data_IF_546592922708
#
_entry.id   IF_546592922708
#
_cell.length_a   1.000
_cell.length_b   1.000
_cell.length_c   1.000
_cell.angle_alpha   90.00
_cell.angle_beta   90.00
_cell.angle_gamma   90.00
#
_symmetry.space_group_name_H-M   'P 1'
#
loop_
_entity.id
_entity.type
_entity.pdbx_description
1 polymer ?
#
# COMPACT_ATOMS: atom_id res chain seq x y z
N UNK A 1 -28.39 80.70 2.59
CA UNK A 1 -28.64 79.63 1.80
C UNK A 1 -28.07 78.42 1.32
N UNK A 2 -28.03 77.42 2.09
CA UNK A 2 -26.76 76.53 1.67
C UNK A 2 -27.27 75.50 0.82
N UNK A 3 -26.17 75.22 0.39
CA UNK A 3 -25.98 74.36 -1.33
C UNK A 3 -26.05 72.54 -0.89
N UNK A 4 -26.62 72.15 -0.88
CA UNK A 4 -26.42 70.33 -0.63
C UNK A 4 -25.59 69.97 -1.69
N UNK A 5 -24.16 69.59 -1.54
CA UNK A 5 -23.32 68.44 -2.09
C UNK A 5 -23.66 67.08 -1.73
N UNK A 6 -24.27 66.41 -2.92
CA UNK A 6 -24.89 65.19 -3.00
C UNK A 6 -23.52 64.24 -3.76
N UNK A 7 -22.78 63.46 -2.39
CA UNK A 7 -21.37 62.17 -2.30
C UNK A 7 -22.52 61.51 -3.34
N UNK A 8 -21.75 60.58 -4.63
CA UNK A 8 -22.45 59.20 -4.83
C UNK A 8 -21.90 58.24 -3.92
N UNK A 9 -22.86 57.20 -3.28
CA UNK A 9 -22.09 55.71 -2.99
C UNK A 9 -21.85 55.34 -4.05
N UNK A 10 -20.44 54.74 -4.04
CA UNK A 10 -19.97 53.20 -4.51
C UNK A 10 -20.42 52.15 -3.99
N UNK A 11 -21.07 51.39 -4.96
CA UNK A 11 -21.40 49.99 -4.39
C UNK A 11 -20.05 49.56 -4.21
N UNK A 12 -19.72 48.94 -3.26
CA UNK A 12 -18.09 47.47 -3.88
C UNK A 12 -19.14 46.68 -3.92
N UNK A 13 -18.76 45.73 -4.76
CA UNK A 13 -18.86 44.19 -5.68
C UNK A 13 -18.19 43.90 -4.50
N UNK A 14 -18.42 42.93 -3.14
CA UNK A 14 -17.09 42.10 -2.70
C UNK A 14 -17.20 40.57 -3.76
N UNK A 15 -16.57 41.06 -4.56
CA UNK A 15 -16.02 39.51 -5.41
C UNK A 15 -15.95 38.53 -3.93
N UNK A 16 -16.40 37.87 -3.72
CA UNK A 16 -15.98 36.68 -3.33
C UNK A 16 -15.54 35.83 -3.91
N UNK A 17 -14.09 35.69 -3.65
CA UNK A 17 -13.08 34.38 -4.10
C UNK A 17 -13.18 33.40 -3.31
N UNK A 18 -14.08 32.91 -4.50
CA UNK A 18 -14.50 31.07 -3.78
C UNK A 18 -12.91 30.97 -3.67
N UNK A 19 -12.20 30.17 -2.29
CA UNK A 19 -11.76 29.90 -1.81
C UNK A 19 -11.71 27.91 -2.34
N UNK A 20 -10.56 27.68 -3.20
CA UNK A 20 -10.94 26.29 -4.39
C UNK A 20 -10.21 25.69 -2.41
N UNK A 21 -11.45 24.63 -1.32
CA UNK A 21 -10.74 23.84 -0.69
C UNK A 21 -9.74 22.77 -1.49
N UNK A 22 -8.81 23.06 -0.44
CA UNK A 22 -7.58 21.89 -1.05
C UNK A 22 -8.38 20.45 -1.05
N UNK A 23 -7.86 20.06 -1.92
CA UNK A 23 -8.41 18.22 -2.44
C UNK A 23 -8.45 17.64 -1.20
N UNK A 24 -9.54 16.90 -1.21
CA UNK A 24 -9.54 16.26 0.23
C UNK A 24 -8.43 15.03 -0.16
N UNK A 25 -7.62 14.61 0.80
CA UNK A 25 -5.98 13.53 0.47
C UNK A 25 -6.33 12.87 0.20
N UNK A 26 -8.02 12.14 0.59
CA UNK A 26 -8.28 10.82 0.40
C UNK A 26 -9.17 10.50 -0.88
N UNK A 27 -9.72 9.23 -1.06
CA UNK A 27 -10.64 9.12 -2.19
C UNK A 27 -11.81 9.34 -2.20
N UNK A 28 -12.79 9.69 -2.63
CA UNK A 28 -14.16 10.18 -2.83
C UNK A 28 -14.90 8.52 -2.50
N UNK A 29 -16.02 8.58 -1.97
CA UNK A 29 -16.74 7.38 -2.45
C UNK A 29 -16.94 6.89 -4.22
N UNK A 30 -17.42 8.26 -4.54
CA UNK A 30 -17.33 8.10 -6.09
C UNK A 30 -15.85 8.10 -6.78
N UNK A 31 -14.81 8.26 -6.54
CA UNK A 31 -13.72 7.96 -7.13
C UNK A 31 -13.50 6.28 -6.34
N UNK A 32 -13.90 5.61 -5.71
CA UNK A 32 -13.42 4.30 -4.87
C UNK A 32 -14.35 3.63 -5.45
N UNK A 33 -15.93 3.76 -6.12
CA UNK A 33 -16.58 3.12 -7.26
C UNK A 33 -15.48 3.23 -9.03
N UNK A 34 -15.08 4.30 -8.88
CA UNK A 34 -14.56 4.62 -10.18
C UNK A 34 -13.15 3.73 -10.35
N UNK A 35 -12.67 3.34 -9.40
CA UNK A 35 -11.29 2.50 -9.48
C UNK A 35 -11.76 1.02 -9.55
N UNK A 36 -12.68 0.86 -9.04
CA UNK A 36 -13.58 -1.16 -9.03
C UNK A 36 -13.92 -0.87 -10.10
N UNK A 37 -14.44 0.18 -11.08
CA UNK A 37 -14.92 -0.30 -12.33
C UNK A 37 -13.29 -0.37 -13.40
N UNK A 38 -12.16 0.35 -12.98
CA UNK A 38 -11.35 0.51 -13.54
C UNK A 38 -10.39 -0.83 -13.30
N UNK A 39 -10.45 -1.60 -12.14
CA UNK A 39 -10.04 -2.96 -12.21
C UNK A 39 -10.71 -4.03 -12.60
N UNK A 40 -12.25 -4.00 -12.45
CA UNK A 40 -13.05 -5.16 -13.61
C UNK A 40 -12.95 -4.96 -14.87
N UNK A 41 -12.81 -3.40 -15.22
CA UNK A 41 -12.65 -3.58 -16.76
C UNK A 41 -10.82 -4.13 -17.37
N UNK A 42 -9.67 -4.04 -16.12
CA UNK A 42 -8.91 -4.67 -16.21
C UNK A 42 -8.57 -5.66 -16.71
N UNK A 43 -9.23 -6.52 -15.92
CA UNK A 43 -9.46 -7.87 -15.59
C UNK A 43 -10.26 -8.77 -16.45
N UNK A 44 -10.43 -7.94 -17.19
CA UNK A 44 -11.60 -8.56 -19.38
C UNK A 44 -10.18 -8.83 -19.71
N UNK A 45 -8.92 -7.99 -19.36
CA UNK A 45 -7.77 -7.91 -20.44
C UNK A 45 -6.32 -8.96 -19.67
N UNK A 46 -6.61 -9.53 -18.12
CA UNK A 46 -5.55 -10.20 -17.43
C UNK A 46 -6.70 -10.72 -16.18
N UNK A 47 -6.45 -11.67 -16.29
CA UNK A 47 -6.99 -12.71 -15.12
C UNK A 47 -6.86 -12.90 -13.65
N UNK A 48 -5.77 -12.17 -13.68
CA UNK A 48 -4.51 -12.21 -12.11
C UNK A 48 -4.68 -10.69 -12.02
N UNK A 49 -5.74 -9.50 -12.07
CA UNK A 49 -5.88 -8.61 -11.58
C UNK A 49 -6.71 -8.43 -10.26
N UNK A 50 -6.17 -8.28 -9.24
CA UNK A 50 -6.75 -8.14 -7.64
C UNK A 50 -7.57 -6.71 -7.94
N UNK A 51 -8.66 -7.36 -6.69
CA UNK A 51 -9.48 -6.43 -6.62
C UNK A 51 -8.93 -4.92 -5.49
N UNK A 52 -9.81 -4.21 -5.34
CA UNK A 52 -8.81 -3.03 -4.67
C UNK A 52 -8.23 -3.33 -2.93
N UNK A 53 -8.87 -3.82 -2.50
CA UNK A 53 -8.90 -4.35 -0.70
C UNK A 53 -7.34 -5.04 -0.63
N UNK A 54 -6.99 -5.75 -1.65
CA UNK A 54 -5.78 -6.39 -1.62
C UNK A 54 -4.54 -5.33 -2.93
N UNK A 55 -5.52 -4.75 -3.43
CA UNK A 55 -4.18 -3.41 -3.47
C UNK A 55 -4.39 -2.79 -2.61
N UNK A 56 -4.87 -2.28 -1.85
CA UNK A 56 -4.83 -1.24 -0.72
C UNK A 56 -3.69 -1.96 0.06
N UNK A 57 -3.81 -3.63 0.55
CA UNK A 57 -2.56 -3.89 1.36
C UNK A 57 -1.26 -3.92 0.98
N UNK A 58 -1.45 -4.19 -0.33
CA UNK A 58 0.07 -4.39 -1.10
C UNK A 58 0.36 -3.00 -1.11
N UNK A 59 0.42 -2.09 -1.42
CA UNK A 59 0.36 -0.63 -1.50
C UNK A 59 0.68 -0.31 0.02
N UNK A 60 0.22 -0.38 0.71
CA UNK A 60 0.61 -0.38 2.19
C UNK A 60 1.71 -0.74 2.82
N UNK A 61 2.04 -2.14 2.21
CA UNK A 61 3.35 -2.87 2.41
C UNK A 61 4.26 -2.26 1.73
N UNK A 62 4.07 -1.76 -0.13
CA UNK A 62 5.37 -0.96 -0.57
C UNK A 62 5.54 0.29 0.34
N UNK A 63 5.05 0.82 0.96
CA UNK A 63 5.07 2.09 1.40
C UNK A 63 5.72 1.99 2.62
N UNK A 64 5.79 0.49 3.23
CA UNK A 64 6.46 0.32 4.85
C UNK A 64 7.52 -0.51 4.24
N UNK A 65 7.96 -0.56 3.01
CA UNK A 65 8.98 -1.26 2.82
C UNK A 65 10.20 -0.48 3.25
N UNK A 66 11.63 -1.60 3.69
CA UNK A 66 13.10 -0.71 4.28
C UNK A 66 13.29 0.26 2.95
N UNK A 67 13.38 0.00 1.86
CA UNK A 67 13.57 1.05 0.44
C UNK A 67 12.73 1.41 -0.16
N UNK A 68 12.40 2.53 -1.00
CA UNK A 68 11.59 2.83 -1.96
C UNK A 68 11.66 1.53 -2.95
N UNK A 69 10.20 0.78 -3.59
CA UNK A 69 10.27 0.16 -4.54
C UNK A 69 9.33 1.15 -5.96
N UNK A 70 10.05 1.29 -6.78
CA UNK A 70 9.24 2.16 -7.95
C UNK A 70 8.11 1.78 -8.36
N UNK A 71 7.62 2.56 -8.77
CA UNK A 71 6.07 2.42 -9.78
C UNK A 71 6.67 1.29 -10.93
N UNK A 72 7.45 1.75 -11.63
CA UNK A 72 8.12 0.38 -12.65
C UNK A 72 8.09 -1.18 -12.11
N UNK A 73 8.94 -1.28 -10.98
CA UNK A 73 9.16 -2.45 -10.36
C UNK A 73 7.79 -3.48 -9.76
N UNK A 74 6.96 -2.44 -9.16
CA UNK A 74 5.94 -2.95 -8.24
C UNK A 74 4.31 -3.04 -9.26
N UNK A 75 4.22 -2.17 -9.95
CA UNK A 75 3.26 -2.17 -11.05
C UNK A 75 2.95 -3.33 -11.78
N UNK A 76 4.00 -3.76 -13.05
CA UNK A 76 3.63 -4.95 -13.70
C UNK A 76 3.94 -6.34 -12.39
N UNK A 77 4.00 -6.21 -11.01
CA UNK A 77 4.03 -7.00 -10.14
C UNK A 77 2.76 -7.51 -9.77
N UNK A 78 1.91 -5.91 -9.91
CA UNK A 78 0.62 -6.21 -9.22
C UNK A 78 -0.49 -6.82 -10.38
N UNK A 79 0.08 -5.97 -11.48
CA UNK A 79 -0.92 -5.96 -12.56
C UNK A 79 -0.81 -6.54 -13.70
N UNK A 80 0.29 -7.21 -13.85
CA UNK A 80 1.48 -7.60 -15.30
C UNK A 80 1.56 -9.44 -15.31
N UNK A 81 2.37 -9.61 -15.83
CA UNK A 81 3.22 -10.69 -16.07
C UNK A 81 4.50 -11.20 -14.86
N UNK A 82 4.52 -9.84 -14.28
CA UNK A 82 5.77 -9.70 -13.21
C UNK A 82 6.85 -9.06 -13.87
N UNK A 83 7.64 -9.23 -15.05
CA UNK A 83 8.07 -8.84 -16.35
C UNK A 83 8.74 -7.16 -15.68
N UNK A 84 9.94 -7.20 -14.97
CA UNK A 84 10.67 -5.86 -14.76
C UNK A 84 10.82 -4.74 -16.01
N UNK A 85 10.37 -3.53 -15.88
CA UNK A 85 10.72 -2.57 -16.74
C UNK A 85 11.55 -1.75 -16.24
N UNK A 86 12.30 -1.56 -17.69
CA UNK A 86 13.64 -0.98 -17.85
C UNK A 86 13.32 0.18 -18.08
N UNK A 87 12.82 0.88 -17.11
CA UNK A 87 12.73 2.82 -16.74
C UNK A 87 13.83 3.19 -16.29
N UNK A 88 14.30 4.34 -16.63
CA UNK A 88 15.03 5.13 -15.94
C UNK A 88 14.31 5.99 -15.12
N UNK A 89 15.14 6.51 -13.96
CA UNK A 89 14.64 7.22 -12.94
C UNK A 89 14.10 8.37 -13.26
N UNK A 90 13.09 8.95 -13.50
CA UNK A 90 12.50 10.03 -13.95
C UNK A 90 11.32 10.16 -15.32
N UNK A 91 11.53 8.99 -15.39
CA UNK A 91 10.66 8.63 -16.98
C UNK A 91 9.32 8.20 -17.04
N UNK A 92 8.58 8.50 -17.62
CA UNK A 92 6.98 8.18 -17.75
C UNK A 92 6.69 6.63 -17.92
N UNK A 93 6.10 5.81 -17.04
CA UNK A 93 5.49 4.43 -17.20
C UNK A 93 5.40 4.48 -18.82
N UNK A 94 5.98 3.33 -19.71
CA UNK A 94 5.31 2.82 -20.71
C UNK A 94 4.00 2.36 -20.47
N UNK A 95 3.44 2.36 -21.19
CA UNK A 95 1.60 1.70 -21.13
C UNK A 95 1.78 0.25 -20.63
N UNK A 96 1.68 -0.23 -19.84
CA UNK A 96 1.34 -1.56 -19.31
C UNK A 96 0.21 -2.94 -20.02
N UNK A 97 0.11 -4.02 -20.21
CA UNK A 97 -0.70 -4.93 -20.98
C UNK A 97 -2.26 -4.60 -20.55
N UNK A 98 -2.21 -4.37 -19.22
CA UNK A 98 -3.44 -4.82 -18.72
C UNK A 98 -4.41 -3.26 -18.89
N UNK A 99 -3.73 -2.36 -19.64
CA UNK A 99 -4.42 -1.29 -19.46
C UNK A 99 -5.21 -1.25 -20.79
N UNK A 100 -5.86 -0.59 -21.26
CA UNK A 100 -6.86 -0.09 -23.16
C UNK A 100 -6.12 0.95 -23.52
N UNK A 101 -5.60 1.92 -22.65
CA UNK A 101 -4.58 3.08 -23.07
C UNK A 101 -4.52 3.62 -22.41
N UNK A 102 -3.16 4.99 -22.56
CA UNK A 102 -2.91 5.83 -21.82
C UNK A 102 -3.55 6.64 -21.27
N UNK A 103 -4.79 6.89 -21.64
CA UNK A 103 -6.01 7.47 -20.78
C UNK A 103 -6.25 6.77 -19.33
N UNK A 104 -6.55 5.74 -19.81
CA UNK A 104 -7.08 4.77 -18.53
C UNK A 104 -5.78 4.45 -17.66
N UNK A 105 -4.74 4.42 -17.93
CA UNK A 105 -3.40 4.42 -17.03
C UNK A 105 -3.43 5.73 -16.27
N UNK A 106 -3.13 6.89 -17.19
CA UNK A 106 -2.95 7.80 -16.47
C UNK A 106 -4.31 8.34 -15.34
N UNK A 107 -5.16 7.65 -15.35
CA UNK A 107 -6.35 8.13 -14.24
C UNK A 107 -6.44 6.79 -13.16
N UNK A 108 -6.05 5.85 -13.59
CA UNK A 108 -5.39 4.81 -12.63
C UNK A 108 -4.91 5.41 -11.35
N UNK A 109 -3.07 5.77 -12.34
CA UNK A 109 -2.18 5.89 -11.31
C UNK A 109 -2.80 7.31 -10.61
N UNK A 110 -3.33 8.10 -11.01
CA UNK A 110 -3.96 9.63 -10.38
C UNK A 110 -4.76 9.48 -9.18
N UNK A 111 -5.46 8.08 -9.44
CA UNK A 111 -6.40 7.49 -8.35
C UNK A 111 -4.98 6.72 -6.89
N UNK A 112 -4.63 6.32 -7.51
CA UNK A 112 -3.33 5.46 -6.55
C UNK A 112 -2.40 6.16 -6.16
N UNK A 113 -2.30 7.43 -6.83
CA UNK A 113 -0.81 8.24 -6.05
C UNK A 113 -2.11 9.17 -4.92
N UNK A 114 -3.08 9.19 -5.19
CA UNK A 114 -4.09 9.80 -4.12
C UNK A 114 -4.33 9.09 -3.07
N UNK A 115 -4.22 7.71 -2.65
CA UNK A 115 -4.46 6.72 -1.88
C UNK A 115 -3.12 6.86 -1.59
N UNK A 116 -2.73 6.54 -2.42
CA UNK A 116 -1.10 6.80 -1.80
C UNK A 116 -0.39 7.50 -0.69
N UNK A 117 -0.49 8.94 -0.75
CA UNK A 117 -0.35 10.10 -0.45
C UNK A 117 -0.83 10.27 1.20
N UNK A 118 -2.31 9.83 1.24
CA UNK A 118 -3.14 9.65 2.27
C UNK A 118 -2.95 8.79 2.87
N UNK A 119 -2.48 7.09 2.74
CA UNK A 119 -1.89 6.14 3.57
C UNK A 119 -0.16 7.14 4.05
N UNK A 120 0.39 7.20 3.56
CA UNK A 120 1.54 7.80 3.81
C UNK A 120 1.48 8.96 4.98
N UNK A 121 0.67 9.84 4.83
CA UNK A 121 0.28 11.05 5.44
C UNK A 121 -0.30 10.51 7.18
N UNK A 122 -1.35 9.23 6.79
CA UNK A 122 -1.62 8.83 8.03
C UNK A 122 -0.56 8.14 8.65
N UNK A 123 -0.17 7.29 8.14
CA UNK A 123 0.85 6.77 9.17
C UNK A 123 2.52 7.34 9.29
N UNK A 124 2.54 8.58 9.05
CA UNK A 124 3.47 9.23 9.69
C UNK A 124 2.56 10.11 10.52
N UNK A 125 1.56 10.52 10.80
CA UNK A 125 0.95 10.87 11.94
C UNK A 125 0.93 10.20 13.01
N UNK A 126 1.45 11.14 14.27
CA UNK A 126 1.57 10.51 15.63
C UNK A 126 0.21 10.58 16.42
N UNK A 127 -0.44 9.29 16.35
CA UNK A 127 -1.62 8.57 16.77
C UNK A 127 -1.42 8.09 17.94
N UNK A 128 -2.41 7.99 19.10
CA UNK A 128 -2.25 7.26 20.07
C UNK A 128 -3.47 6.15 19.83
N UNK A 129 -4.83 6.28 19.59
CA UNK A 129 -6.07 5.42 19.42
C UNK A 129 -6.10 4.98 17.82
N UNK A 130 -6.88 3.97 17.96
CA UNK A 130 -7.26 3.83 16.47
C UNK A 130 -8.42 4.60 16.37
N UNK A 131 -9.36 4.87 16.95
CA UNK A 131 -10.34 5.80 17.38
C UNK A 131 -10.14 7.76 17.10
N UNK A 132 -8.49 7.96 16.97
CA UNK A 132 -8.15 9.17 15.78
C UNK A 132 -8.45 9.35 14.53
N UNK A 133 -9.45 10.78 14.23
CA UNK A 133 -9.86 10.21 13.01
C UNK A 133 -8.63 10.27 11.83
N UNK A 134 -7.80 10.81 12.51
CA UNK A 134 -5.88 10.85 11.63
C UNK A 134 -5.80 9.39 11.67
N UNK A 135 -5.86 8.76 12.23
CA UNK A 135 -5.63 6.65 12.12
C UNK A 135 -5.31 6.35 10.50
N UNK A 136 -4.30 5.55 10.22
CA UNK A 136 -4.61 4.78 9.27
C UNK A 136 -5.66 4.09 9.31
N UNK A 137 -6.73 3.97 8.17
CA UNK A 137 -7.93 3.18 7.52
C UNK A 137 -7.58 2.59 6.66
N UNK A 138 -7.30 0.95 6.77
CA UNK A 138 -7.32 0.09 5.54
C UNK A 138 -8.36 0.54 4.47
N UNK A 139 -8.20 0.39 3.44
CA UNK A 139 -9.65 0.05 2.43
C UNK A 139 -10.03 -1.97 2.54
N UNK A 140 -10.27 -2.18 3.72
CA UNK A 140 -11.34 -3.71 4.03
C UNK A 140 -12.18 -3.78 4.00
N UNK A 141 -13.69 -4.53 3.82
CA UNK A 141 -14.82 -4.86 3.09
C UNK A 141 -14.90 -5.86 4.39
N UNK A 142 -16.03 -5.98 4.95
CA UNK A 142 -16.96 -6.87 5.75
C UNK A 142 -18.05 -7.55 4.57
N UNK A 143 -17.14 -8.36 3.33
CA UNK A 143 -18.02 -9.29 2.73
C UNK A 143 -19.17 -9.96 3.36
N UNK A 144 -18.82 -10.69 4.36
CA UNK A 144 -19.71 -11.58 4.73
C UNK A 144 -21.05 -10.92 5.31
N UNK A 145 -20.68 -10.08 6.23
CA UNK A 145 -22.03 -8.94 6.44
C UNK A 145 -22.66 -8.40 5.04
N UNK A 146 -22.04 -7.87 3.95
CA UNK A 146 -22.52 -7.30 2.86
C UNK A 146 -23.85 -8.09 2.50
N UNK A 147 -22.91 -9.60 2.44
CA UNK A 147 -23.81 -10.53 2.05
C UNK A 147 -25.27 -10.94 3.06
N UNK A 148 -24.72 -11.35 4.03
CA UNK A 148 -25.60 -11.42 5.11
C UNK A 148 -26.86 -10.98 5.04
N UNK A 149 -26.36 -8.91 4.83
CA UNK A 149 -27.38 -8.02 4.09
C UNK A 149 -28.28 -8.28 3.43
N UNK A 150 -28.05 -8.84 2.21
CA UNK A 150 -28.85 -8.95 0.99
C UNK A 150 -29.97 -9.64 0.89
N UNK A 151 -31.10 -9.66 0.29
CA UNK A 151 -32.46 -10.07 0.42
C UNK A 151 -32.43 -11.51 -0.02
N UNK A 152 -32.96 -12.61 0.74
CA UNK A 152 -33.08 -13.87 0.72
C UNK A 152 -32.96 -14.74 -0.45
N UNK A 153 -33.48 -14.04 -1.69
CA UNK A 153 -33.33 -14.24 -3.12
C UNK A 153 -31.55 -14.60 -3.42
N UNK A 154 -31.21 -13.42 -3.27
CA UNK A 154 -29.72 -12.95 -3.79
C UNK A 154 -28.81 -13.79 -2.51
N UNK A 155 -28.97 -13.69 -1.40
CA UNK A 155 -28.12 -14.42 -0.53
C UNK A 155 -27.99 -15.97 -1.15
N UNK A 156 -29.55 -16.35 -1.07
CA UNK A 156 -28.99 -17.80 -2.06
C UNK A 156 -28.38 -18.38 -3.48
N UNK A 157 -28.37 -17.19 -3.92
CA UNK A 157 -26.90 -17.50 -5.49
C UNK A 157 -26.00 -17.30 -4.66
N UNK A 158 -25.62 -16.91 -3.93
CA UNK A 158 -23.86 -17.11 -2.75
C UNK A 158 -23.48 -18.15 -2.19
N UNK A 159 -24.85 -18.87 -2.32
CA UNK A 159 -24.75 -20.07 -0.99
C UNK A 159 -23.42 -21.08 -1.75
N UNK A 160 -22.70 -21.52 -0.95
CA UNK A 160 -21.29 -22.12 -1.07
C UNK A 160 -20.38 -21.71 -1.85
N UNK A 161 -20.40 -20.13 -1.80
CA UNK A 161 -19.05 -19.59 -2.57
C UNK A 161 -18.68 -19.11 -1.24
N UNK A 162 -17.45 -19.68 -1.25
CA UNK A 162 -16.34 -18.79 0.07
C UNK A 162 -15.91 -17.65 -0.27
N UNK A 163 -16.58 -16.72 0.66
CA UNK A 163 -16.94 -15.52 1.53
C UNK A 163 -15.47 -15.35 2.27
N UNK A 164 -14.55 -14.06 2.04
CA UNK A 164 -13.09 -13.92 2.94
C UNK A 164 -13.93 -13.53 3.86
N UNK A 165 -13.03 -13.01 4.76
CA UNK A 165 -13.12 -12.60 6.11
C UNK A 165 -12.66 -11.27 5.92
N UNK A 166 -13.04 -10.65 7.31
CA UNK A 166 -13.56 -9.00 7.20
C UNK A 166 -11.58 -8.98 7.55
N UNK A 167 -10.96 -8.19 6.17
CA UNK A 167 -9.52 -8.30 6.49
C UNK A 167 -8.59 -8.91 6.09
N UNK A 168 -9.39 -9.91 5.24
CA UNK A 168 -8.39 -11.27 5.11
C UNK A 168 -7.89 -10.54 3.60
N UNK A 169 -8.59 -9.87 2.85
CA UNK A 169 -7.98 -9.84 1.52
C UNK A 169 -6.88 -8.80 1.79
N UNK A 170 -6.88 -8.02 2.39
CA UNK A 170 -5.88 -6.84 2.34
C UNK A 170 -4.41 -7.37 2.65
N UNK A 171 -4.98 -7.78 3.80
CA UNK A 171 -3.79 -8.76 4.69
C UNK A 171 -3.00 -9.40 3.53
N UNK A 172 -3.97 -10.36 2.54
CA UNK A 172 -3.19 -11.32 1.84
C UNK A 172 -2.06 -10.59 0.58
N UNK A 173 -3.16 -9.10 0.20
CA UNK A 173 -2.68 -8.33 -0.57
C UNK A 173 -0.78 -7.36 0.31
N UNK A 174 -1.29 -7.58 1.40
CA UNK A 174 0.29 -7.01 1.85
C UNK A 174 1.34 -7.54 2.07
N UNK A 175 0.75 -9.25 2.64
CA UNK A 175 1.71 -10.28 2.57
C UNK A 175 2.51 -10.73 1.08
N UNK A 176 1.82 -10.41 0.08
CA UNK A 176 1.82 -10.61 -1.27
C UNK A 176 3.18 -9.82 -1.55
N UNK A 177 3.53 -8.72 -1.04
CA UNK A 177 4.08 -7.91 -1.43
C UNK A 177 5.78 -7.99 -0.52
N UNK A 178 5.63 -8.57 0.23
CA UNK A 178 6.58 -9.09 1.47
C UNK A 178 7.11 -10.08 0.82
N UNK A 179 6.31 -10.94 0.56
CA UNK A 179 7.13 -12.35 -0.38
C UNK A 179 7.56 -11.48 -1.46
N UNK A 180 7.21 -10.71 -1.99
CA UNK A 180 7.79 -10.87 -3.76
C UNK A 180 9.20 -9.91 -3.60
N UNK A 181 8.87 -9.46 -2.35
CA UNK A 181 10.53 -8.44 -1.98
C UNK A 181 11.16 -8.65 -0.86
N UNK A 182 11.86 -10.23 -0.66
CA UNK A 182 11.71 -10.86 0.51
C UNK A 182 13.65 -10.31 1.35
N UNK A 183 14.35 -9.32 0.45
CA UNK A 183 15.50 -9.22 0.45
C UNK A 183 15.06 -7.62 1.23
N UNK A 184 14.07 -6.90 1.38
CA UNK A 184 13.79 -5.29 2.03
C UNK A 184 13.08 -5.76 2.63
N UNK A 185 12.32 -7.32 3.12
CA UNK A 185 11.84 -7.96 4.64
C UNK A 185 12.51 -8.63 5.04
N UNK A 186 14.11 -8.47 4.76
CA UNK A 186 14.78 -9.22 5.66
C UNK A 186 15.15 -8.96 7.55
N UNK A 187 15.21 -9.80 8.33
CA UNK A 187 15.02 -9.11 9.57
C UNK A 187 16.48 -8.55 9.62
N UNK A 188 16.44 -7.17 10.59
CA UNK A 188 17.76 -6.98 10.89
C UNK A 188 18.42 -7.56 11.29
N UNK A 189 19.90 -7.21 11.84
CA UNK A 189 21.07 -8.33 12.82
C UNK A 189 21.20 -7.71 14.24
N UNK A 190 20.25 -6.90 14.30
CA UNK A 190 19.58 -6.51 15.77
C UNK A 190 18.71 -7.22 16.44
N UNK A 191 18.51 -8.32 17.43
CA UNK A 191 17.93 -9.09 17.89
C UNK A 191 16.17 -8.38 17.99
N UNK A 192 16.41 -7.38 18.81
CA UNK A 192 15.73 -7.01 19.47
C UNK A 192 14.22 -5.90 18.16
N UNK A 193 15.08 -5.62 16.93
CA UNK A 193 14.40 -5.43 15.73
C UNK A 193 13.88 -6.38 15.31
N UNK A 194 14.60 -7.49 15.07
CA UNK A 194 14.11 -8.66 14.29
C UNK A 194 13.06 -9.12 14.76
N UNK A 195 12.93 -9.07 16.22
CA UNK A 195 11.59 -9.49 16.65
C UNK A 195 10.74 -8.85 16.72
N UNK A 196 10.75 -7.16 16.93
CA UNK A 196 9.53 -6.56 16.37
C UNK A 196 8.92 -6.94 15.24
N UNK A 197 10.01 -6.86 13.77
CA UNK A 197 9.43 -6.94 12.61
C UNK A 197 9.00 -8.63 12.88
N UNK A 198 9.37 -9.53 13.34
CA UNK A 198 8.49 -10.72 12.81
C UNK A 198 7.18 -10.72 14.33
N UNK A 199 6.86 -9.87 15.21
CA UNK A 199 5.75 -10.28 15.97
C UNK A 199 4.46 -9.15 14.75
N UNK A 200 5.17 -8.38 14.03
CA UNK A 200 4.32 -7.28 13.68
C UNK A 200 3.77 -8.36 12.17
N UNK A 201 4.76 -8.76 11.48
CA UNK A 201 4.47 -9.19 10.78
C UNK A 201 4.08 -10.90 10.82
N UNK A 202 3.62 -11.48 12.17
CA UNK A 202 2.69 -12.27 12.22
C UNK A 202 1.03 -11.59 12.79
N UNK A 203 1.29 -10.62 13.10
CA UNK A 203 -0.14 -9.83 13.22
C UNK A 203 -0.64 -9.70 11.98
N UNK A 204 -0.17 -9.03 11.11
CA UNK A 204 -0.58 -9.29 9.44
C UNK A 204 -0.83 -10.67 8.79
N UNK A 205 0.10 -11.75 9.34
CA UNK A 205 0.08 -12.91 8.96
C UNK A 205 -1.60 -13.76 9.56
N UNK A 206 -2.06 -13.44 10.69
CA UNK A 206 -3.17 -13.51 11.35
C UNK A 206 -4.31 -13.31 10.77
N UNK A 207 -3.89 -12.54 9.96
CA UNK A 207 -5.25 -11.78 8.78
C UNK A 207 -5.66 -12.60 7.90
N UNK A 208 -4.89 -13.46 7.01
CA UNK A 208 -4.53 -14.29 6.15
C UNK A 208 -5.13 -15.42 6.10
N UNK A 209 -5.64 -15.90 7.52
CA UNK A 209 -6.38 -16.91 7.62
C UNK A 209 -7.49 -16.95 8.11
N UNK A 210 -8.27 -18.01 7.73
CA UNK A 210 -10.53 -17.81 7.83
C UNK A 210 -10.41 -17.56 9.45
N UNK A 211 -11.11 -16.50 9.31
CA UNK A 211 -12.46 -16.11 10.44
C UNK A 211 -13.24 -17.34 11.25
N UNK A 212 -12.95 -18.01 11.58
CA UNK A 212 -13.29 -19.30 12.34
C UNK A 212 -14.32 -19.05 14.04
N UNK A 213 -14.25 -17.96 14.46
CA UNK A 213 -14.79 -17.21 15.63
C UNK A 213 -15.81 -17.22 15.56
N UNK A 214 -17.09 -17.32 16.62
CA UNK A 214 -18.54 -16.71 16.38
C UNK A 214 -18.43 -15.39 15.84
N UNK A 215 -19.52 -15.35 15.04
CA UNK A 215 -19.53 -13.69 14.54
C UNK A 215 -20.76 -13.39 15.78
N UNK A 216 -19.80 -12.21 15.83
CA UNK A 216 -20.86 -10.99 17.22
C UNK A 216 -21.24 -9.66 16.80
N UNK A 217 -20.28 -9.08 15.64
CA UNK A 217 -20.73 -8.22 14.90
C UNK A 217 -20.94 -8.13 13.60
N UNK A 218 -21.21 -6.93 13.18
CA UNK A 218 -21.19 -6.47 11.64
C UNK A 218 -20.40 -5.23 11.73
N UNK A 219 -19.45 -5.68 10.61
CA UNK A 219 -18.54 -4.35 9.93
C UNK A 219 -18.90 -3.72 9.00
N UNK A 220 -19.88 -4.03 8.27
CA UNK A 220 -20.41 -3.67 7.33
C UNK A 220 -21.28 -2.61 6.93
N UNK A 221 -22.15 -2.55 7.81
CA UNK A 221 -23.37 -1.61 8.70
C UNK A 221 -23.45 -2.19 10.24
N UNK A 222 -24.06 -0.86 10.72
CA UNK A 222 -23.95 -1.32 12.24
C UNK A 222 -25.50 -2.11 12.94
N UNK A 223 -26.44 -1.81 11.84
CA UNK A 223 -27.84 -2.54 12.00
C UNK A 223 -28.00 -4.12 11.35
N UNK A 224 -26.90 -4.51 10.90
CA UNK A 224 -26.89 -5.70 9.98
C UNK A 224 -26.35 -6.71 10.75
N UNK A 225 -26.54 -7.81 9.99
CA UNK A 225 -26.25 -9.61 10.60
C UNK A 225 -25.17 -9.64 11.30
N UNK A 226 -24.93 -10.03 12.57
CA UNK A 226 -23.00 -10.19 12.68
C UNK A 226 -22.57 -11.00 12.06
N UNK A 227 -21.57 -10.83 11.17
CA UNK A 227 -20.70 -11.58 10.35
C UNK A 227 -19.63 -11.72 10.77
N UNK A 228 -18.69 -10.81 11.80
CA UNK A 228 -17.16 -10.72 12.42
C UNK A 228 -17.03 -11.18 13.29
N UNK A 229 -16.45 -12.13 14.28
CA UNK A 229 -16.02 -12.45 15.49
C UNK A 229 -15.40 -11.24 15.63
N UNK A 230 -15.29 -11.41 17.22
CA UNK A 230 -14.60 -9.91 18.07
C UNK A 230 -13.20 -9.86 18.00
N UNK A 231 -12.99 -11.61 18.32
CA UNK A 231 -11.15 -11.51 17.59
C UNK A 231 -10.91 -11.50 16.86
N UNK A 232 -11.81 -11.12 15.93
CA UNK A 232 -11.33 -10.93 14.29
C UNK A 232 -11.17 -9.66 14.56
N UNK A 233 -11.97 -8.38 14.65
CA UNK A 233 -11.73 -7.18 14.89
C UNK A 233 -10.91 -7.06 15.71
N UNK A 234 -10.20 -7.80 16.86
CA UNK A 234 -9.35 -7.49 17.76
C UNK A 234 -8.21 -7.34 16.79
N UNK A 235 -7.74 -8.73 16.16
CA UNK A 235 -6.35 -8.74 15.27
C UNK A 235 -6.45 -7.67 14.20
N UNK A 236 -7.52 -7.14 13.60
CA UNK A 236 -7.22 -6.24 12.62
C UNK A 236 -6.64 -4.75 13.25
N UNK A 237 -7.07 -4.88 14.31
CA UNK A 237 -6.62 -3.54 14.89
C UNK A 237 -5.18 -4.08 15.22
N UNK A 238 -4.61 -4.55 15.82
CA UNK A 238 -3.64 -5.27 15.99
C UNK A 238 -2.62 -5.47 14.74
N UNK A 239 -3.09 -5.72 13.95
CA UNK A 239 -2.74 -5.23 12.63
C UNK A 239 -2.28 -3.61 12.16
N UNK A 240 -3.16 -3.23 12.47
CA UNK A 240 -2.92 -1.37 11.93
C UNK A 240 -1.83 -1.19 13.01
N UNK A 241 -1.64 -1.18 14.45
CA UNK A 241 -0.63 -1.11 15.02
C UNK A 241 0.60 -1.63 14.46
N UNK A 242 0.64 -2.74 14.38
CA UNK A 242 1.76 -3.26 13.52
C UNK A 242 2.00 -2.85 11.94
N UNK A 243 1.39 -2.06 11.23
CA UNK A 243 1.78 -1.39 9.93
C UNK A 243 2.52 0.36 10.54
N UNK A 244 2.05 0.96 11.79
CA UNK A 244 3.14 1.71 12.28
C UNK A 244 4.25 1.52 12.69
N UNK A 245 4.11 -0.01 13.76
CA UNK A 245 5.67 -0.54 13.73
C UNK A 245 6.99 -1.06 12.69
N UNK A 246 6.19 -1.49 11.93
CA UNK A 246 6.83 -1.35 10.32
C UNK A 246 7.56 -0.21 9.80
N UNK A 247 6.15 0.79 9.71
CA UNK A 247 6.83 1.79 9.33
C UNK A 247 8.03 2.59 10.17
N UNK A 248 7.69 2.75 11.27
CA UNK A 248 8.88 3.01 12.42
C UNK A 248 10.30 2.72 12.60
N UNK A 249 10.07 0.97 12.24
CA UNK A 249 11.17 0.32 12.45
C UNK A 249 11.86 0.58 11.30
N UNK A 250 11.66 0.74 9.76
CA UNK A 250 12.35 0.92 9.07
C UNK A 250 13.09 2.54 8.52
N UNK A 251 11.64 3.51 9.11
CA UNK A 251 12.66 4.84 8.97
C UNK A 251 13.55 5.04 9.97
N UNK A 252 13.30 4.20 10.96
CA UNK A 252 14.95 4.31 11.93
C UNK A 252 15.96 3.83 11.85
N UNK A 253 15.83 2.54 10.98
CA UNK A 253 17.09 2.12 10.95
C UNK A 253 17.58 2.34 9.36
N UNK A 254 16.59 3.34 8.77
CA UNK A 254 17.39 3.61 7.37
C UNK A 254 17.55 2.89 6.33
N UNK A 255 17.93 3.47 4.93
CA UNK A 255 18.73 2.46 3.78
C UNK A 255 19.46 1.28 4.14
N UNK A 256 19.03 -0.16 3.79
CA UNK A 256 19.86 -1.22 3.87
C UNK A 256 21.30 -0.56 3.07
N UNK A 257 22.74 -0.72 3.85
CA UNK A 257 23.75 -0.25 3.88
C UNK A 257 23.91 -1.84 3.45
N UNK A 258 24.53 -1.83 1.72
CA UNK A 258 24.95 -3.06 1.32
C UNK A 258 26.57 -2.91 1.60
N UNK A 259 27.42 -4.22 2.03
CA UNK A 259 28.47 -3.84 2.58
C UNK A 259 29.33 -4.42 1.57
N UNK A 260 30.00 -3.48 0.33
CA UNK A 260 30.78 -4.01 -0.69
C UNK A 260 31.49 -4.68 -0.12
N UNK A 261 31.72 -5.95 -0.34
CA UNK A 261 32.72 -7.17 -0.43
C UNK A 261 33.97 -6.68 -1.53
N UNK A 262 34.91 -6.11 -0.66
CA UNK A 262 36.27 -5.87 -1.77
C UNK A 262 36.23 -7.30 -2.02
N UNK A 263 36.23 -7.54 -3.28
CA UNK A 263 36.73 -8.55 -4.21
C UNK A 263 38.03 -9.53 -3.28
N UNK A 264 38.46 -10.88 -2.71
CA UNK A 264 39.13 -11.06 -1.98
C UNK A 264 40.06 -11.12 -3.17
N UNK A 265 41.38 -10.12 -2.02
CA UNK A 265 42.61 -9.67 -2.61
C UNK A 265 43.56 -11.46 -2.98
N UNK A 266 44.03 -11.54 -4.37
CA UNK A 266 44.75 -12.80 -4.38
C UNK A 266 45.55 -13.39 -3.80
N UNK A 267 45.29 -14.58 -2.87
CA UNK A 267 46.23 -15.35 -1.89
C UNK A 267 47.80 -14.73 -2.71
N UNK A 268 48.77 -15.13 -1.35
CA UNK A 268 50.53 -14.71 -1.79
C UNK A 268 50.38 -15.53 -3.61
N UNK A 269 49.93 -16.87 -3.28
CA UNK A 269 50.69 -17.54 -4.26
C UNK A 269 49.57 -18.02 -5.80
N UNK A 270 48.80 -16.69 -5.65
CA UNK A 270 47.54 -17.04 -6.46
C UNK A 270 48.35 -16.14 -8.27
N UNK A 271 47.83 -16.46 -8.94
CA UNK A 271 48.10 -15.59 -10.52
C UNK A 271 47.95 -14.12 -9.98
N UNK A 272 48.60 -13.22 -10.19
CA UNK A 272 48.71 -11.93 -10.21
C UNK A 272 47.41 -11.62 -11.58
N UNK A 273 46.45 -10.70 -11.02
CA UNK A 273 45.41 -10.24 -11.66
C UNK A 273 46.02 -9.39 -12.84
N UNK A 274 47.37 -8.67 -12.91
CA UNK A 274 47.60 -7.93 -13.67
C UNK A 274 47.66 -8.92 -15.29
N UNK A 275 47.71 -10.13 -15.63
CA UNK A 275 47.93 -10.93 -16.42
C UNK A 275 49.17 -11.54 -16.60
N UNK A 276 50.39 -11.10 -15.90
CA UNK A 276 51.62 -11.43 -15.97
C UNK A 276 52.13 -12.54 -15.99
N UNK A 277 51.33 -13.37 -15.30
CA UNK A 277 51.68 -15.00 -15.23
C UNK A 277 52.34 -15.27 -14.21
N UNK A 278 52.93 -14.28 -13.39
CA UNK A 278 53.59 -14.34 -12.29
C UNK A 278 52.47 -14.58 -10.97
N UNK A 279 53.19 -15.19 -9.82
CA UNK A 279 52.33 -14.98 -8.37
C UNK A 279 52.90 -13.63 -8.11
N UNK A 280 51.08 -13.56 -7.26
CA UNK A 280 50.53 -11.91 -6.49
C UNK A 280 51.98 -11.46 -5.91
N UNK A 281 52.34 -12.38 -5.06
CA UNK A 281 53.65 -12.04 -4.21
C UNK A 281 55.07 -11.82 -4.56
N UNK A 282 54.75 -12.54 -6.00
CA UNK A 282 56.06 -11.54 -6.70
C UNK A 282 56.12 -10.52 -7.98
N UNK A 283 54.66 -10.08 -7.82
CA UNK A 283 54.45 -8.73 -8.71
C UNK A 283 54.00 -7.42 -7.86
N UNK A 284 52.46 -7.62 -7.79
CA UNK A 284 51.62 -6.60 -6.79
C UNK A 284 51.79 -6.66 -5.38
N UNK A 285 51.97 -8.05 -4.87
CA UNK A 285 52.16 -8.32 -3.46
C UNK A 285 53.16 -9.07 -2.98
N UNK A 286 54.41 -7.49 -3.15
CA UNK A 286 55.63 -7.87 -2.89
C UNK A 286 55.85 -6.46 -1.87
#
# INVERSE_FOLDING_TARGET
>A
NPTESTAPQGDAELTATSSAAAPALGLTAAELEELDNLLDDLRTRGEEIPQWEFCDGFMTAVICSRRPIAPAEYLPMLLGDGAELDVAEGEPLPLLPAFADAAQQARFLELWDRRWNEIVTQLDTDVKTLDDERTFQPEAMDMRGAVASLPEAERAEMEGQEIPSFGQVWALGFMFAVENWPEDWAAPRDKEAAQWLDDALDSIVALTEDDTGKPEVCMYNEDGPPSTSQARVEAFGEAIWAVYDLRQLWKSMGPRVETLRKAPEPGRNDPCHCGSGKKYKKCHGA
#
